data_IF_875338061869
#
_entry.id   IF_875338061869
#
_cell.length_a   1.000
_cell.length_b   1.000
_cell.length_c   1.000
_cell.angle_alpha   90.00
_cell.angle_beta   90.00
_cell.angle_gamma   90.00
#
_symmetry.space_group_name_H-M   'P 1'
#
loop_
_entity.id
_entity.type
_entity.pdbx_description
1 polymer ?
#
# COMPACT_ATOMS: atom_id res chain seq x y z
N UNK A 1 -20.20 -6.73 21.13
CA UNK A 1 -19.29 -6.61 21.93
C UNK A 1 -17.89 -5.45 21.01
N UNK A 2 -17.00 -4.97 22.01
CA UNK A 2 -15.90 -4.57 21.11
C UNK A 2 -14.26 -5.36 20.76
N UNK A 3 -14.09 -4.90 19.67
CA UNK A 3 -12.71 -5.64 19.12
C UNK A 3 -11.68 -4.81 19.38
N UNK A 4 -10.65 -4.92 20.31
CA UNK A 4 -9.47 -4.22 19.83
C UNK A 4 -8.43 -4.85 19.28
N UNK A 5 -7.88 -4.12 18.20
CA UNK A 5 -6.98 -4.83 17.39
C UNK A 5 -5.61 -3.94 17.60
N UNK A 6 -4.73 -3.78 17.24
CA UNK A 6 -2.81 -3.06 17.60
C UNK A 6 -2.12 -3.34 15.94
N UNK A 7 -1.65 -2.36 15.27
CA UNK A 7 -1.52 -2.36 14.37
C UNK A 7 0.14 -1.34 14.77
N UNK A 8 1.12 -2.03 13.51
CA UNK A 8 2.44 -0.87 14.01
C UNK A 8 2.64 -0.33 12.80
N UNK A 9 3.40 0.45 13.25
CA UNK A 9 4.55 1.13 12.16
C UNK A 9 3.27 2.47 11.39
N UNK A 10 2.17 2.36 11.67
CA UNK A 10 1.17 4.08 11.14
C UNK A 10 0.68 4.44 11.87
N UNK A 11 1.71 5.61 11.44
CA UNK A 11 2.36 6.91 12.59
C UNK A 11 1.77 8.12 11.34
N UNK A 12 0.93 8.65 11.95
CA UNK A 12 -0.09 9.75 10.90
C UNK A 12 -0.77 10.63 12.15
N UNK A 13 -1.71 11.64 12.05
CA UNK A 13 -1.88 13.05 12.52
C UNK A 13 -3.68 12.10 12.26
N UNK A 14 -4.33 12.25 14.09
CA UNK A 14 -5.72 11.94 13.62
C UNK A 14 -6.39 12.81 12.86
N UNK A 15 -7.54 12.97 12.64
CA UNK A 15 -8.76 13.51 11.87
C UNK A 15 -9.41 14.69 13.40
N UNK A 16 -10.09 13.45 14.50
CA UNK A 16 -10.49 14.38 15.33
C UNK A 16 -9.18 14.04 16.84
N UNK A 17 -10.40 15.13 17.34
CA UNK A 17 -9.26 16.10 18.90
C UNK A 17 -9.61 14.88 20.45
N UNK A 18 -8.92 14.26 21.05
CA UNK A 18 -9.23 13.76 22.04
C UNK A 18 -8.85 13.79 23.16
N UNK A 19 -8.92 13.57 24.35
CA UNK A 19 -8.45 14.36 25.90
C UNK A 19 -7.34 12.99 26.26
N UNK A 20 -5.91 13.64 26.93
CA UNK A 20 -5.09 12.27 27.27
C UNK A 20 -5.40 12.17 28.43
N UNK A 21 -4.76 11.38 29.40
CA UNK A 21 -4.90 11.00 30.58
C UNK A 21 -4.38 11.82 31.41
N UNK A 22 -3.49 12.94 31.12
CA UNK A 22 -3.29 13.65 32.00
C UNK A 22 -3.60 15.36 31.31
N UNK A 23 -4.63 15.50 31.05
CA UNK A 23 -5.72 16.13 30.96
C UNK A 23 -5.45 17.23 29.91
N UNK A 24 -4.72 16.67 28.56
CA UNK A 24 -4.10 17.68 27.66
C UNK A 24 -5.15 17.07 26.17
N UNK A 25 -4.65 18.11 25.17
CA UNK A 25 -5.68 17.43 24.37
C UNK A 25 -4.93 17.13 23.01
N UNK A 26 -4.90 15.86 22.66
CA UNK A 26 -4.29 15.34 20.79
C UNK A 26 -5.19 14.98 19.69
N UNK A 27 -4.56 15.63 18.43
CA UNK A 27 -5.23 15.03 17.30
C UNK A 27 -4.84 13.49 17.23
N UNK A 28 -5.26 12.53 17.60
CA UNK A 28 -5.26 11.57 17.33
C UNK A 28 -5.76 10.18 17.02
N UNK A 29 -7.31 10.49 16.88
CA UNK A 29 -8.25 9.60 16.30
C UNK A 29 -8.67 9.94 14.37
N UNK A 30 -9.07 8.60 14.25
CA UNK A 30 -9.56 8.60 12.75
C UNK A 30 -10.68 7.45 13.07
N UNK A 31 -11.71 7.81 12.53
CA UNK A 31 -13.01 7.29 12.93
C UNK A 31 -13.85 6.71 11.21
N UNK A 32 -13.78 5.94 11.27
CA UNK A 32 -14.62 5.65 9.23
C UNK A 32 -15.69 4.50 9.41
N UNK A 33 -16.13 4.27 8.88
CA UNK A 33 -17.41 2.78 8.41
C UNK A 33 -16.53 2.36 6.99
N UNK A 34 -16.66 1.02 7.67
CA UNK A 34 -16.17 -0.04 6.57
C UNK A 34 -16.73 -1.30 6.46
N UNK A 35 -17.11 -2.42 5.07
CA UNK A 35 -17.58 -3.44 5.32
C UNK A 35 -18.76 -3.81 6.62
N UNK A 36 -19.79 -2.66 6.50
CA UNK A 36 -20.71 -2.75 7.58
C UNK A 36 -19.80 -2.48 8.91
N UNK A 37 -19.17 -2.17 9.53
CA UNK A 37 -18.15 -2.11 10.81
C UNK A 37 -17.95 -0.85 11.01
N UNK A 38 -17.85 -0.40 11.70
CA UNK A 38 -17.69 1.13 12.51
C UNK A 38 -16.75 0.79 13.19
N UNK A 39 -15.55 1.38 12.90
CA UNK A 39 -14.20 1.54 13.33
C UNK A 39 -13.65 2.64 13.58
N UNK A 40 -12.50 2.58 14.58
CA UNK A 40 -11.89 3.69 15.16
C UNK A 40 -10.19 3.69 15.15
N UNK A 41 -9.67 4.18 14.88
CA UNK A 41 -8.21 4.47 15.02
C UNK A 41 -7.67 5.53 16.02
N UNK A 42 -6.89 5.05 16.95
CA UNK A 42 -6.20 5.80 17.76
C UNK A 42 -4.43 5.92 17.82
N UNK A 43 -3.43 6.79 17.38
CA UNK A 43 -2.52 6.93 17.37
C UNK A 43 -1.99 7.35 18.79
N UNK A 44 -0.70 6.37 19.24
CA UNK A 44 -0.65 6.38 20.75
C UNK A 44 0.11 8.03 20.64
N UNK A 45 -0.18 8.88 21.43
CA UNK A 45 0.28 10.32 21.34
C UNK A 45 1.55 10.59 21.31
N UNK A 46 2.78 9.82 21.92
CA UNK A 46 4.24 9.56 22.11
C UNK A 46 4.70 9.77 20.50
N UNK A 47 3.86 9.11 19.42
CA UNK A 47 4.48 8.94 18.25
C UNK A 47 3.64 10.06 17.49
N UNK A 48 2.98 11.33 17.71
CA UNK A 48 2.38 12.60 16.96
C UNK A 48 3.51 13.50 16.68
N UNK A 49 3.72 13.85 17.90
CA UNK A 49 4.92 14.70 17.74
C UNK A 49 6.36 14.14 17.53
N UNK A 50 6.77 13.08 17.77
CA UNK A 50 8.04 12.12 17.11
C UNK A 50 8.89 12.49 16.19
N UNK A 51 9.89 13.17 16.16
CA UNK A 51 10.56 13.03 15.08
C UNK A 51 10.94 11.97 14.57
N UNK A 52 10.44 11.60 12.87
CA UNK A 52 9.98 10.25 12.06
C UNK A 52 11.52 9.69 11.95
N UNK A 53 12.74 10.57 11.53
CA UNK A 53 13.84 9.75 11.24
C UNK A 53 14.48 9.00 12.77
N UNK A 54 13.52 9.18 13.74
CA UNK A 54 14.41 8.18 15.03
C UNK A 54 13.51 6.76 14.94
N UNK A 55 12.28 6.74 14.62
CA UNK A 55 11.48 5.69 14.37
C UNK A 55 12.14 4.87 13.42
N UNK A 56 12.28 5.82 12.03
CA UNK A 56 12.75 4.83 11.43
C UNK A 56 13.79 3.56 11.29
N UNK A 57 12.72 2.65 10.83
CA UNK A 57 13.47 1.39 10.65
C UNK A 57 13.12 0.66 11.79
N UNK A 58 12.53 1.15 12.83
CA UNK A 58 12.39 0.33 14.01
C UNK A 58 10.79 -0.23 13.44
N UNK A 59 10.44 -1.14 14.61
CA UNK A 59 8.99 -1.81 15.08
C UNK A 59 8.42 -1.26 16.07
N UNK A 60 7.38 -0.05 15.24
CA UNK A 60 6.89 1.06 16.01
C UNK A 60 4.95 0.34 16.50
N UNK A 61 5.42 0.08 17.60
CA UNK A 61 3.64 -0.31 18.23
C UNK A 61 2.79 0.84 18.37
N UNK A 62 2.53 1.72 17.40
CA UNK A 62 2.09 2.74 17.04
C UNK A 62 0.44 3.21 16.98
N UNK A 63 -0.87 2.06 16.91
CA UNK A 63 -1.45 2.13 16.93
C UNK A 63 -3.25 1.20 17.64
N UNK A 64 -3.86 1.72 17.83
CA UNK A 64 -4.91 1.04 18.50
C UNK A 64 -5.68 1.24 17.76
N UNK A 65 -6.81 0.14 16.76
CA UNK A 65 -7.63 0.21 16.10
C UNK A 65 -8.46 -0.81 16.95
N UNK A 66 -10.06 0.55 16.91
CA UNK A 66 -11.60 -0.63 17.56
C UNK A 66 -12.73 -0.83 16.98
N UNK A 67 -12.60 -1.88 16.82
CA UNK A 67 -13.60 -2.40 16.02
C UNK A 67 -15.09 -2.06 16.43
N UNK A 68 -16.07 -1.37 16.59
CA UNK A 68 -17.37 -1.11 17.57
C UNK A 68 -18.56 -2.33 17.11
N UNK A 69 -18.81 -2.45 18.49
CA UNK A 69 -20.44 -3.04 18.60
C UNK A 69 -20.75 -4.17 17.55
N UNK A 70 -19.48 -5.35 17.71
CA UNK A 70 -19.51 -6.72 16.71
C UNK A 70 -20.13 -7.83 17.71
N UNK A 71 -20.89 -8.55 17.44
CA UNK A 71 -21.52 -10.08 17.53
C UNK A 71 -20.23 -11.00 17.03
N UNK A 72 -20.40 -12.24 18.56
CA UNK A 72 -18.98 -12.98 18.23
C UNK A 72 -19.19 -13.71 17.55
N UNK A 73 -19.59 -13.82 16.71
CA UNK A 73 -19.84 -14.91 15.22
C UNK A 73 -19.35 -14.10 13.97
N UNK A 74 -19.26 -12.73 14.33
CA UNK A 74 -18.84 -11.54 13.09
C UNK A 74 -17.08 -11.79 13.72
N UNK A 75 -16.35 -11.77 14.85
CA UNK A 75 -15.09 -12.03 15.44
C UNK A 75 -14.42 -11.77 13.96
N UNK A 76 -14.19 -13.65 13.35
CA UNK A 76 -13.42 -13.47 12.62
C UNK A 76 -13.65 -12.90 11.01
N UNK A 77 -14.30 -12.56 10.90
CA UNK A 77 -14.82 -11.82 9.21
C UNK A 77 -14.19 -10.15 10.12
N UNK A 78 -14.39 -9.58 10.93
CA UNK A 78 -13.70 -8.59 11.74
C UNK A 78 -12.67 -8.15 11.58
N UNK A 79 -11.61 -9.42 12.18
CA UNK A 79 -9.83 -9.53 11.82
C UNK A 79 -9.57 -9.60 10.71
N UNK A 80 -10.25 -10.37 9.61
CA UNK A 80 -9.76 -10.46 7.84
C UNK A 80 -10.19 -9.33 7.54
N UNK A 81 -11.13 -8.28 7.80
CA UNK A 81 -10.90 -7.06 7.69
C UNK A 81 -10.06 -6.05 8.04
N UNK A 82 -9.36 -6.11 9.22
CA UNK A 82 -8.30 -5.20 10.01
C UNK A 82 -7.12 -5.37 9.02
N UNK A 83 -7.12 -6.65 9.07
CA UNK A 83 -5.75 -7.66 8.15
C UNK A 83 -5.45 -6.86 7.28
N UNK A 84 -6.92 -6.45 6.08
CA UNK A 84 -6.53 -6.46 4.73
C UNK A 84 -6.55 -4.32 4.80
N UNK A 85 -6.96 -3.81 5.39
CA UNK A 85 -6.90 -2.07 6.35
C UNK A 85 -5.50 -2.05 6.31
N UNK A 86 -4.68 -3.24 7.21
CA UNK A 86 -3.24 -2.85 7.40
C UNK A 86 -2.51 -2.68 6.11
N UNK A 87 -2.82 -3.51 5.02
CA UNK A 87 -2.38 -3.85 3.42
C UNK A 87 -2.31 -2.46 3.27
N UNK A 88 -3.65 -1.95 3.00
CA UNK A 88 -4.07 -0.60 2.83
C UNK A 88 -3.75 0.69 2.78
N UNK A 89 -3.34 0.30 4.59
CA UNK A 89 -2.36 2.01 4.94
C UNK A 89 -1.16 1.52 4.60
N UNK A 90 -0.42 0.28 4.66
CA UNK A 90 1.16 0.22 4.17
C UNK A 90 1.41 0.74 2.61
N UNK A 91 0.20 0.72 1.89
CA UNK A 91 0.60 1.10 0.50
C UNK A 91 0.28 2.74 0.84
N UNK A 92 -1.16 3.62 1.66
CA UNK A 92 -0.98 5.17 1.58
C UNK A 92 -0.11 5.55 2.30
N UNK A 93 0.51 5.05 2.97
CA UNK A 93 2.10 5.84 4.16
C UNK A 93 3.24 5.47 3.73
N UNK A 94 3.72 4.22 2.67
CA UNK A 94 5.05 3.52 1.91
C UNK A 94 5.46 3.26 3.72
N UNK A 95 4.70 2.50 4.24
CA UNK A 95 5.64 2.00 5.67
C UNK A 95 5.04 0.29 5.45
N UNK A 96 5.67 -0.37 6.16
CA UNK A 96 5.31 -1.81 6.67
C UNK A 96 4.20 -1.73 8.38
N UNK A 97 2.87 -1.31 7.52
CA UNK A 97 1.82 -1.63 8.51
C UNK A 97 1.41 -2.64 8.73
N UNK A 98 1.39 -3.25 10.04
CA UNK A 98 1.27 -4.93 10.38
C UNK A 98 0.48 -4.80 11.68
N UNK A 99 -0.85 -5.77 11.40
CA UNK A 99 -1.98 -6.32 12.52
C UNK A 99 -1.04 -7.38 13.08
N UNK A 100 -0.77 -7.17 14.40
CA UNK A 100 0.26 -7.78 15.51
C UNK A 100 -0.52 -8.26 16.26
N UNK A 101 -1.43 -7.61 17.00
CA UNK A 101 -2.25 -8.16 18.41
C UNK A 101 -4.02 -7.83 18.22
N UNK A 102 -5.11 -8.73 19.01
CA UNK A 102 -5.76 -8.08 19.51
C UNK A 102 -6.57 -8.88 20.76
N UNK A 103 -7.14 -8.08 20.90
CA UNK A 103 -8.35 -8.63 22.47
C UNK A 103 -9.59 -7.90 22.93
N UNK A 104 -10.48 -8.62 22.82
CA UNK A 104 -11.95 -8.14 23.53
C UNK A 104 -11.93 -7.18 24.51
N UNK A 105 -12.45 -6.04 24.16
CA UNK A 105 -12.48 -5.39 25.60
C UNK A 105 -13.30 -5.75 26.27
N UNK A 106 -12.80 -5.59 27.80
CA UNK A 106 -13.12 -6.09 29.39
C UNK A 106 -12.28 -7.41 29.26
N UNK A 107 -11.74 -7.77 28.09
CA UNK A 107 -10.86 -9.44 28.54
C UNK A 107 -9.77 -8.85 28.47
N UNK A 108 -8.48 -9.59 29.85
CA UNK A 108 -7.27 -9.74 29.85
C UNK A 108 -6.26 -10.64 28.80
N UNK A 109 -6.75 -11.09 28.08
CA UNK A 109 -6.27 -12.13 27.12
C UNK A 109 -6.30 -11.51 25.94
N UNK A 110 -5.02 -11.46 25.55
CA UNK A 110 -4.41 -10.76 24.37
C UNK A 110 -4.01 -11.75 23.34
N UNK A 111 -4.10 -12.07 22.25
CA UNK A 111 -3.70 -12.72 21.03
C UNK A 111 -2.78 -12.17 20.50
N UNK A 112 -1.19 -12.46 20.15
CA UNK A 112 -0.05 -11.83 19.65
C UNK A 112 -0.06 -12.81 18.47
N UNK A 113 0.20 -11.83 17.00
CA UNK A 113 0.76 -12.88 15.89
C UNK A 113 2.28 -12.57 15.96
N UNK A 114 3.37 -13.21 14.99
CA UNK A 114 4.36 -13.04 15.11
C UNK A 114 4.31 -11.95 13.77
N UNK A 115 4.83 -10.70 13.55
CA UNK A 115 5.30 -10.21 12.36
C UNK A 115 6.29 -9.18 12.29
N UNK A 116 6.62 -9.45 11.39
CA UNK A 116 7.88 -8.68 11.00
C UNK A 116 7.20 -7.29 10.42
N UNK A 117 8.16 -5.91 10.24
CA UNK A 117 8.10 -4.82 9.85
C UNK A 117 8.77 -3.37 10.70
N UNK A 118 9.07 -2.51 9.52
CA UNK A 118 9.42 -1.34 9.89
C UNK A 118 9.01 -0.13 9.40
N UNK A 119 9.37 0.77 10.53
CA UNK A 119 8.56 2.28 10.27
C UNK A 119 9.35 3.04 9.46
N UNK A 120 8.43 3.34 8.05
CA UNK A 120 9.27 4.26 6.87
C UNK A 120 8.34 5.33 6.72
N UNK A 121 9.00 6.62 6.23
CA UNK A 121 8.57 7.45 5.88
C UNK A 121 9.60 8.41 4.79
N UNK A 122 8.96 8.47 3.90
CA UNK A 122 9.57 9.15 2.58
C UNK A 122 8.94 8.98 1.23
N UNK A 123 7.82 9.91 1.00
CA UNK A 123 7.21 10.20 -0.14
C UNK A 123 5.93 9.12 -0.15
N UNK A 124 5.17 9.64 1.01
CA UNK A 124 3.68 8.20 1.00
C UNK A 124 3.17 9.17 -0.13
N UNK A 125 1.99 8.36 -0.91
CA UNK A 125 1.32 8.60 -1.57
C UNK A 125 -0.03 9.49 -1.44
N UNK A 126 -0.06 9.48 0.33
CA UNK A 126 -1.44 10.21 0.81
C UNK A 126 -0.73 11.07 1.91
N UNK A 127 -1.11 11.72 2.21
CA UNK A 127 -0.37 13.31 3.47
C UNK A 127 -0.98 12.06 4.41
N UNK A 128 0.22 11.91 5.46
CA UNK A 128 0.09 11.39 7.19
C UNK A 128 -0.09 12.60 7.55
N UNK A 129 -0.52 13.73 7.46
CA UNK A 129 -0.54 14.91 8.07
C UNK A 129 -2.16 15.42 8.16
N UNK A 130 -2.69 15.67 6.97
CA UNK A 130 -4.16 15.38 6.47
C UNK A 130 -4.53 14.23 6.16
N UNK A 131 -4.82 13.04 7.19
CA UNK A 131 -5.73 12.13 6.89
C UNK A 131 -6.88 12.13 6.11
N UNK A 132 -7.58 13.13 5.77
CA UNK A 132 -8.89 13.18 5.11
C UNK A 132 -9.19 11.98 3.75
N UNK A 133 -7.66 12.01 3.09
CA UNK A 133 -7.39 10.83 1.71
C UNK A 133 -7.72 9.82 2.46
N UNK A 134 -6.88 9.37 3.26
CA UNK A 134 -6.74 8.03 4.23
C UNK A 134 -7.61 7.29 4.45
N UNK A 135 -8.51 8.10 5.19
CA UNK A 135 -10.08 7.88 5.56
C UNK A 135 -10.47 7.98 3.78
N UNK A 136 -10.87 8.62 3.24
CA UNK A 136 -11.63 8.25 2.04
C UNK A 136 -10.97 7.02 1.15
N UNK A 137 -9.90 7.01 1.09
CA UNK A 137 -9.16 5.62 0.53
C UNK A 137 -10.01 4.43 1.08
N UNK A 138 -10.11 3.89 2.24
CA UNK A 138 -10.76 3.32 3.15
C UNK A 138 -12.77 3.19 2.84
N UNK A 139 -12.83 4.05 3.17
CA UNK A 139 -14.60 3.94 3.33
C UNK A 139 -15.10 4.13 2.02
N UNK A 140 -14.22 4.59 0.83
CA UNK A 140 -14.71 4.68 -0.72
C UNK A 140 -14.12 3.60 -1.51
N UNK A 141 -13.39 2.36 -1.16
CA UNK A 141 -12.68 1.24 -2.19
C UNK A 141 -12.31 0.43 -1.46
N UNK A 142 -12.48 0.58 -0.44
CA UNK A 142 -12.20 -1.10 0.51
C UNK A 142 -13.27 -2.31 0.23
N UNK A 143 -14.07 -1.81 -0.95
CA UNK A 143 -15.23 -3.23 -1.46
C UNK A 143 -14.83 -3.71 -2.60
N UNK A 144 -14.18 -2.68 -3.33
CA UNK A 144 -13.48 -2.85 -4.53
C UNK A 144 -11.92 -3.56 -4.15
N UNK A 145 -11.26 -3.17 -3.65
CA UNK A 145 -10.13 -3.41 -3.26
C UNK A 145 -10.28 -4.62 -2.54
N UNK A 146 -10.76 -5.54 -1.65
CA UNK A 146 -11.27 -6.12 -0.60
C UNK A 146 -11.94 -7.67 -1.82
N UNK A 147 -12.25 -7.20 -2.93
CA UNK A 147 -12.96 -8.09 -4.33
C UNK A 147 -11.23 -7.94 -4.58
N UNK A 148 -10.62 -7.27 -5.46
CA UNK A 148 -9.48 -7.17 -6.01
C UNK A 148 -8.32 -7.96 -5.25
N UNK A 149 -8.29 -8.21 -4.00
CA UNK A 149 -6.98 -8.16 -3.32
C UNK A 149 -6.63 -9.45 -3.30
N UNK A 150 -7.08 -10.77 -3.61
CA UNK A 150 -6.91 -11.66 -3.90
C UNK A 150 -6.28 -11.99 -5.50
N UNK A 151 -7.33 -11.80 -6.23
CA UNK A 151 -7.12 -12.09 -7.60
C UNK A 151 -6.08 -11.29 -8.33
N UNK A 152 -5.38 -9.70 -7.86
CA UNK A 152 -4.14 -9.25 -7.91
C UNK A 152 -2.86 -9.72 -6.89
N UNK A 153 -3.14 -10.52 -5.68
CA UNK A 153 -2.03 -10.60 -5.29
C UNK A 153 -1.74 -9.33 -4.43
N UNK A 154 -2.92 -8.48 -3.77
CA UNK A 154 -2.52 -6.62 -3.61
C UNK A 154 -1.61 -6.70 -2.69
N UNK A 155 -1.23 -8.08 -2.13
CA UNK A 155 -0.73 -8.31 -0.18
C UNK A 155 0.99 -8.21 -0.55
N UNK A 156 1.56 -8.71 -1.60
CA UNK A 156 2.88 -9.35 -2.63
C UNK A 156 3.29 -7.96 -3.24
N UNK A 157 2.28 -6.89 -3.82
CA UNK A 157 1.96 -5.98 -4.60
C UNK A 157 2.80 -4.81 -3.97
N UNK A 158 1.97 -4.62 -2.77
CA UNK A 158 2.34 -3.75 -1.87
C UNK A 158 3.85 -3.79 -1.10
N UNK A 159 3.76 -4.96 -0.59
CA UNK A 159 5.12 -5.39 -0.03
C UNK A 159 6.12 -5.02 -0.52
N UNK A 160 6.36 -5.81 -2.09
CA UNK A 160 7.22 -5.44 -2.94
C UNK A 160 7.57 -4.00 -3.14
N UNK A 161 6.39 -2.99 -3.54
CA UNK A 161 6.38 -1.71 -3.75
C UNK A 161 7.38 -1.08 -2.68
N UNK A 162 6.72 -1.76 -1.15
CA UNK A 162 7.70 -0.88 0.09
C UNK A 162 9.00 -1.05 -0.27
N UNK A 163 9.37 -2.54 0.10
CA UNK A 163 10.72 -3.42 0.75
C UNK A 163 11.60 -2.24 -0.13
N UNK A 164 11.67 -1.62 -1.14
CA UNK A 164 13.15 -0.80 -1.22
C UNK A 164 13.30 0.19 -0.57
N UNK A 165 12.31 0.78 -0.43
CA UNK A 165 12.56 2.18 0.33
C UNK A 165 13.01 1.92 1.75
N UNK A 166 11.88 0.94 2.24
CA UNK A 166 12.15 0.23 4.01
C UNK A 166 13.82 -0.06 4.31
N UNK A 167 14.39 -0.79 2.74
CA UNK A 167 15.10 -1.10 3.19
C UNK A 167 16.52 -0.67 2.52
N UNK A 168 16.20 0.60 2.06
CA UNK A 168 16.93 1.70 1.86
C UNK A 168 18.30 0.75 0.52
N UNK A 169 17.69 0.14 -0.35
CA UNK A 169 18.15 -0.60 -1.46
C UNK A 169 18.96 0.23 -2.40
N UNK A 170 19.98 0.03 -2.85
CA UNK A 170 20.94 0.66 -4.25
C UNK A 170 20.08 0.57 -5.60
N UNK A 171 20.40 1.34 -6.32
CA UNK A 171 19.39 1.72 -7.28
C UNK A 171 18.60 1.01 -7.91
N UNK A 172 19.95 0.22 -8.35
CA UNK A 172 19.72 -0.90 -9.22
C UNK A 172 19.14 -2.20 -8.57
N UNK A 173 19.10 -2.26 -6.84
CA UNK A 173 18.10 -3.28 -6.77
C UNK A 173 16.60 -2.91 -6.48
N UNK A 174 16.30 -1.59 -6.41
CA UNK A 174 15.25 -0.96 -7.03
C UNK A 174 14.37 -0.91 -7.48
N UNK A 175 15.06 -0.55 -8.63
CA UNK A 175 14.78 -0.77 -10.22
C UNK A 175 14.12 -2.55 -10.62
N UNK A 176 15.03 -3.21 -10.11
CA UNK A 176 15.26 -4.73 -9.96
C UNK A 176 13.82 -5.09 -9.21
N UNK A 177 13.44 -4.94 -8.12
CA UNK A 177 12.28 -4.95 -7.65
C UNK A 177 10.57 -4.26 -8.37
N UNK A 178 11.04 -3.13 -8.68
CA UNK A 178 9.92 -2.62 -9.52
C UNK A 178 9.69 -3.28 -10.99
N UNK A 179 10.82 -4.35 -11.50
CA UNK A 179 10.40 -5.02 -12.86
C UNK A 179 9.73 -6.31 -12.23
N UNK A 180 9.99 -6.61 -11.41
CA UNK A 180 9.20 -7.68 -10.37
C UNK A 180 8.21 -7.19 -10.31
N UNK A 181 7.82 -6.26 -9.68
CA UNK A 181 6.34 -5.91 -9.75
C UNK A 181 5.68 -5.74 -10.69
N UNK A 182 5.85 -4.91 -11.47
CA UNK A 182 5.31 -4.93 -12.98
C UNK A 182 5.20 -6.46 -13.73
N UNK A 183 5.96 -7.04 -13.35
CA UNK A 183 5.76 -9.14 -13.63
C UNK A 183 4.95 -9.40 -13.52
N UNK A 184 4.55 -9.37 -11.42
CA UNK A 184 3.54 -9.83 -10.62
C UNK A 184 2.18 -8.95 -11.21
N UNK A 185 2.27 -8.00 -11.58
CA UNK A 185 0.91 -7.11 -11.56
C UNK A 185 0.14 -7.61 -12.87
N UNK A 186 1.03 -7.72 -13.65
CA UNK A 186 0.92 -7.99 -15.47
C UNK A 186 0.45 -10.20 -15.55
N UNK A 187 1.30 -10.24 -14.21
CA UNK A 187 0.70 -11.92 -14.14
C UNK A 187 -0.55 -12.16 -13.53
N UNK A 188 -0.76 -11.39 -12.42
CA UNK A 188 -1.90 -11.71 -11.99
C UNK A 188 -3.27 -11.09 -12.82
N UNK A 189 -2.83 -9.97 -13.62
CA UNK A 189 -3.12 -9.24 -15.25
C UNK A 189 -3.98 -11.02 -16.11
N UNK A 190 -3.39 -11.18 -16.15
CA UNK A 190 -3.54 -12.53 -17.43
C UNK A 190 -4.41 -13.44 -17.05
N UNK A 191 -3.75 -13.59 -14.91
CA UNK A 191 -4.77 -14.84 -14.85
C UNK A 191 -6.51 -14.64 -14.37
N UNK A 192 -6.53 -13.46 -14.27
CA UNK A 192 -8.31 -12.79 -14.04
C UNK A 192 -9.02 -12.58 -15.54
N UNK A 193 -7.66 -12.16 -16.73
CA UNK A 193 -8.74 -12.72 -18.04
C UNK A 193 -8.31 -13.85 -18.73
N UNK A 194 -8.11 -14.48 -17.61
CA UNK A 194 -7.94 -16.06 -18.20
C UNK A 194 -7.23 -16.75 -19.33
N UNK A 195 -6.07 -15.65 -19.54
CA UNK A 195 -5.05 -16.29 -20.62
C UNK A 195 -4.24 -17.24 -20.17
N UNK A 196 -4.22 -18.32 -21.35
CA UNK A 196 -3.24 -19.04 -21.06
C UNK A 196 -1.54 -19.11 -20.93
N UNK A 197 -1.11 -19.59 -20.02
CA UNK A 197 0.27 -19.76 -19.67
C UNK A 197 1.01 -20.53 -20.01
N UNK A 198 1.93 -20.86 -21.00
CA UNK A 198 2.67 -21.92 -21.55
C UNK A 198 4.20 -21.18 -21.65
N UNK A 199 5.27 -22.39 -21.11
CA UNK A 199 7.10 -21.87 -21.63
C UNK A 199 7.30 -20.58 -21.24
N UNK A 200 6.51 -20.30 -20.45
CA UNK A 200 7.32 -18.35 -19.79
C UNK A 200 6.39 -17.71 -20.43
N UNK A 201 5.64 -17.48 -21.41
CA UNK A 201 4.69 -16.84 -22.45
C UNK A 201 2.88 -16.71 -21.63
N UNK A 202 2.70 -16.10 -22.04
CA UNK A 202 0.77 -15.40 -22.40
C UNK A 202 0.56 -15.86 -23.51
N UNK A 203 -0.66 -16.09 -23.74
CA UNK A 203 -1.43 -16.04 -25.09
C UNK A 203 -2.95 -16.32 -24.52
N UNK A 204 -3.40 -15.61 -26.00
CA UNK A 204 -5.17 -15.38 -26.15
C UNK A 204 -5.24 -16.48 -26.47
N UNK A 205 -6.75 -16.76 -26.98
CA UNK A 205 -7.80 -17.87 -26.80
C UNK A 205 -7.48 -18.36 -28.04
N UNK A 206 -6.78 -17.37 -29.65
CA UNK A 206 -6.55 -17.27 -30.54
C UNK A 206 -4.96 -17.86 -30.67
N UNK A 207 -4.35 -18.10 -29.69
CA UNK A 207 -3.26 -18.62 -29.82
C UNK A 207 -1.82 -17.78 -29.86
N UNK A 208 -2.56 -16.37 -29.97
CA UNK A 208 -1.45 -15.11 -29.98
C UNK A 208 -0.58 -14.78 -28.80
N UNK A 209 0.35 -14.70 -29.16
CA UNK A 209 1.52 -14.79 -28.25
C UNK A 209 1.73 -12.88 -27.73
N UNK A 210 1.48 -12.48 -26.21
CA UNK A 210 1.38 -11.35 -25.88
C UNK A 210 2.83 -11.36 -25.26
N UNK A 211 3.89 -10.25 -25.76
CA UNK A 211 4.84 -9.64 -25.45
C UNK A 211 4.75 -8.79 -23.59
N UNK A 212 5.77 -8.58 -23.27
CA UNK A 212 5.32 -8.20 -21.68
C UNK A 212 4.99 -6.66 -22.28
N UNK A 213 5.48 -5.67 -22.74
CA UNK A 213 4.54 -4.27 -23.29
C UNK A 213 3.39 -4.12 -23.76
N UNK A 214 2.99 -5.29 -24.94
CA UNK A 214 1.77 -5.46 -24.88
C UNK A 214 0.80 -6.09 -23.73
N UNK A 215 0.97 -6.66 -23.12
CA UNK A 215 -0.10 -7.35 -22.04
C UNK A 215 0.17 -6.15 -20.82
N UNK A 216 0.90 -5.43 -20.56
CA UNK A 216 1.19 -4.26 -19.69
C UNK A 216 0.45 -3.43 -20.34
N UNK A 217 0.55 -2.90 -21.19
CA UNK A 217 -0.10 -1.52 -21.86
C UNK A 217 -1.79 -2.20 -21.59
N UNK A 218 -2.41 -3.19 -21.76
CA UNK A 218 -3.91 -3.86 -22.38
C UNK A 218 -4.39 -3.51 -20.67
N UNK A 219 -3.31 -4.16 -19.70
CA UNK A 219 -3.61 -3.85 -18.16
C UNK A 219 -3.58 -2.00 -17.21
N UNK A 220 -2.71 -1.33 -17.71
CA UNK A 220 -2.67 0.02 -17.44
C UNK A 220 -3.88 0.40 -18.16
N UNK A 221 -4.17 0.17 -19.30
CA UNK A 221 -5.45 0.57 -20.42
C UNK A 221 -6.90 0.15 -19.60
N UNK A 222 -7.07 -1.11 -18.92
CA UNK A 222 -7.84 -1.41 -17.89
C UNK A 222 -8.11 -0.87 -17.00
N UNK A 223 -7.61 0.18 -16.80
CA UNK A 223 -8.26 1.31 -15.68
C UNK A 223 -8.09 2.57 -16.21
N UNK A 224 -7.79 2.76 -17.72
CA UNK A 224 -8.19 3.87 -18.21
C UNK A 224 -6.87 4.54 -18.42
N UNK A 225 -5.83 4.27 -18.49
CA UNK A 225 -4.48 4.40 -18.08
C UNK A 225 -3.50 4.31 -19.72
N UNK A 226 -2.88 5.80 -20.23
CA UNK A 226 -2.51 5.56 -21.16
C UNK A 226 -0.81 5.72 -20.98
N UNK A 227 0.11 4.83 -20.83
CA UNK A 227 1.52 4.64 -19.98
C UNK A 227 2.20 4.12 -20.99
N UNK A 228 3.37 5.30 -21.30
CA UNK A 228 4.52 5.22 -22.03
C UNK A 228 5.39 4.06 -21.24
N UNK A 229 5.87 2.58 -22.04
CA UNK A 229 6.57 2.18 -21.51
C UNK A 229 7.92 1.79 -21.66
N UNK A 230 8.13 2.95 -22.92
CA UNK A 230 9.04 2.36 -23.65
C UNK A 230 10.67 2.65 -22.88
N UNK A 231 11.19 3.47 -21.74
CA UNK A 231 12.03 3.68 -20.74
C UNK A 231 12.45 2.57 -19.90
N UNK A 232 11.17 2.47 -19.53
CA UNK A 232 10.88 1.24 -18.34
C UNK A 232 11.37 -0.08 -19.02
N UNK A 233 11.21 -0.49 -20.09
CA UNK A 233 11.60 -1.48 -20.87
C UNK A 233 12.70 -1.42 -21.13
N UNK A 234 13.34 -0.74 -21.80
CA UNK A 234 14.34 -0.55 -22.18
C UNK A 234 15.52 -0.59 -20.99
N UNK A 235 15.26 -0.12 -20.01
CA UNK A 235 16.28 -0.29 -18.50
C UNK A 235 16.02 -1.81 -18.13
N UNK A 236 14.46 -2.02 -18.24
CA UNK A 236 14.91 -3.48 -17.58
C UNK A 236 15.83 -4.54 -18.10
N UNK A 237 15.20 -3.86 -19.64
CA UNK A 237 16.23 -5.16 -20.49
C UNK A 237 17.57 -5.14 -20.30
N UNK A 238 17.85 -3.98 -20.31
CA UNK A 238 19.45 -3.73 -20.08
C UNK A 238 19.90 -4.30 -18.81
N UNK A 239 19.43 -3.85 -17.71
CA UNK A 239 19.68 -4.40 -16.44
C UNK A 239 19.60 -5.94 -15.62
N UNK A 240 18.91 -6.80 -16.79
CA UNK A 240 18.34 -8.09 -16.97
C UNK A 240 19.65 -9.02 -17.97
N UNK A 241 19.98 -8.31 -18.98
CA UNK A 241 21.15 -8.90 -19.83
C UNK A 241 22.55 -7.98 -19.58
N UNK A 242 22.70 -6.79 -18.89
CA UNK A 242 24.46 -6.99 -19.27
C UNK A 242 24.45 -6.38 -17.26
N UNK A 243 23.52 -6.78 -16.16
CA UNK A 243 24.16 -6.89 -14.77
C UNK A 243 23.69 -4.95 -14.58
N UNK A 244 24.48 -4.19 -15.22
CA UNK A 244 24.11 -3.15 -14.63
C UNK A 244 24.27 -1.95 -15.94
N UNK A 245 23.66 -0.96 -15.86
CA UNK A 245 22.98 0.02 -16.62
C UNK A 245 24.04 0.94 -17.20
N UNK A 246 23.78 1.29 -18.21
CA UNK A 246 25.51 2.28 -18.82
C UNK A 246 24.20 4.14 -18.25
N UNK A 247 23.13 4.23 -18.14
CA UNK A 247 22.71 5.18 -17.98
C UNK A 247 22.89 5.93 -17.02
N UNK A 248 23.25 7.13 -16.62
CA UNK A 248 23.50 7.89 -15.81
C UNK A 248 22.37 7.88 -14.38
N UNK A 249 23.44 7.65 -12.77
CA UNK A 249 22.39 6.96 -12.10
C UNK A 249 21.37 8.36 -12.22
N UNK A 250 21.01 9.47 -12.35
CA UNK A 250 20.10 10.47 -12.60
C UNK A 250 19.07 10.10 -13.60
N UNK A 251 19.79 9.91 -14.79
CA UNK A 251 18.47 8.89 -15.51
C UNK A 251 17.75 7.82 -15.02
N UNK A 252 18.72 6.47 -14.17
CA UNK A 252 18.45 5.95 -13.61
C UNK A 252 16.71 5.75 -12.55
N UNK A 253 17.21 7.05 -11.84
CA UNK A 253 16.67 8.04 -10.52
C UNK A 253 15.47 8.56 -11.18
N UNK A 254 15.24 8.86 -12.72
CA UNK A 254 14.37 9.61 -12.90
C UNK A 254 13.01 8.19 -13.21
N UNK A 255 13.78 7.44 -14.19
CA UNK A 255 12.96 6.07 -14.26
C UNK A 255 12.34 5.41 -12.96
N UNK A 256 12.71 5.44 -12.55
CA UNK A 256 12.36 4.45 -10.90
C UNK A 256 10.91 5.50 -10.31
N UNK A 257 11.24 7.20 -10.37
CA UNK A 257 10.74 7.93 -9.86
C UNK A 257 8.89 7.59 -10.68
N UNK A 258 9.16 8.09 -11.89
CA UNK A 258 8.35 8.22 -12.99
C UNK A 258 7.45 6.47 -12.56
N UNK A 259 8.45 5.01 -12.95
CA UNK A 259 7.86 4.11 -12.60
C UNK A 259 6.58 3.16 -11.13
N UNK A 260 7.05 4.66 -9.97
CA UNK A 260 6.66 4.68 -8.56
C UNK A 260 5.52 4.96 -9.03
N UNK A 261 5.05 6.09 -9.51
CA UNK A 261 4.12 6.86 -9.96
C UNK A 261 3.14 6.02 -10.94
N UNK A 262 3.35 5.64 -12.11
CA UNK A 262 2.99 4.78 -12.68
C UNK A 262 2.08 3.65 -11.93
N UNK A 263 2.54 2.54 -11.40
CA UNK A 263 2.10 1.93 -10.48
C UNK A 263 1.41 2.33 -9.16
N UNK A 264 1.40 3.42 -8.23
CA UNK A 264 0.65 4.10 -7.63
C UNK A 264 -0.54 4.58 -7.81
N UNK A 265 -0.41 4.69 -9.34
CA UNK A 265 -1.81 5.93 -9.90
C UNK A 265 -2.44 4.60 -10.26
N UNK A 266 -1.53 3.12 -10.94
CA UNK A 266 -2.36 2.13 -11.21
C UNK A 266 -3.29 1.43 -10.12
N UNK A 267 -2.95 1.19 -9.27
CA UNK A 267 -3.10 0.83 -7.70
C UNK A 267 -4.46 1.38 -7.02
N UNK A 268 -3.92 3.10 -7.10
CA UNK A 268 -5.44 3.83 -6.89
C UNK A 268 -6.53 3.64 -7.75
N UNK A 269 -6.09 3.45 -9.20
CA UNK A 269 -7.54 3.32 -10.17
C UNK A 269 -8.04 2.13 -9.97
N UNK A 270 -7.23 1.06 -9.75
CA UNK A 270 -7.83 -0.36 -9.80
C UNK A 270 -8.70 -0.40 -8.47
N UNK A 271 -8.39 0.03 -7.38
CA UNK A 271 -9.01 0.19 -6.47
C UNK A 271 -10.72 1.19 -6.18
N UNK A 272 -10.63 1.65 -7.50
CA UNK A 272 -11.42 2.91 -7.81
C UNK A 272 -11.25 4.24 -6.98
N UNK A 273 -10.21 4.29 -6.27
CA UNK A 273 -9.42 6.07 -5.94
C UNK A 273 -9.81 7.05 -6.47
N UNK A 274 -11.14 7.92 -6.11
CA UNK A 274 -11.08 9.12 -6.54
C UNK A 274 -10.31 10.39 -5.74
N UNK A 275 -9.98 11.37 -6.11
CA UNK A 275 -9.20 11.85 -5.13
C UNK A 275 -7.43 12.66 -5.75
N UNK A 276 -6.63 13.07 -4.49
CA UNK A 276 -5.70 13.41 -5.00
C UNK A 276 -4.47 12.56 -4.51
N UNK A 277 -2.82 12.19 -4.82
CA UNK A 277 -1.70 11.69 -4.54
C UNK A 277 -0.76 12.10 -4.80
N UNK A 278 0.02 12.38 -4.07
CA UNK A 278 1.35 13.08 -3.91
C UNK A 278 2.17 12.47 -5.28
N UNK A 279 2.98 13.17 -6.15
CA UNK A 279 3.79 11.96 -7.24
C UNK A 279 5.08 12.20 -6.56
N UNK A 280 6.11 10.49 -6.50
CA UNK A 280 7.25 10.13 -5.64
C UNK A 280 8.17 11.46 -6.56
N UNK A 281 8.38 11.57 -7.66
CA UNK A 281 9.25 11.92 -8.76
C UNK A 281 9.13 13.38 -7.82
N UNK A 282 7.86 14.16 -7.98
CA UNK A 282 7.93 15.67 -7.46
C UNK A 282 8.83 15.65 -5.97
N UNK A 283 9.23 14.59 -6.00
CA UNK A 283 9.66 14.79 -4.21
C UNK A 283 8.55 15.03 -3.19
N UNK A 284 7.02 14.89 -3.96
CA UNK A 284 5.79 15.06 -2.75
C UNK A 284 5.41 16.48 -2.91
N UNK A 285 5.65 17.18 -3.34
CA UNK A 285 5.20 18.58 -3.71
C UNK A 285 4.11 18.74 -4.98
N UNK A 286 4.03 18.05 -5.83
CA UNK A 286 3.02 17.94 -6.88
C UNK A 286 2.31 16.59 -6.37
N UNK A 287 0.70 16.64 -6.62
CA UNK A 287 -0.10 15.97 -6.75
C UNK A 287 -0.56 15.89 -8.44
N UNK A 288 -1.24 14.40 -8.22
CA UNK A 288 -2.06 14.18 -9.36
C UNK A 288 -3.58 13.64 -8.88
N UNK A 289 -4.40 14.37 -9.51
CA UNK A 289 -5.66 14.12 -8.95
C UNK A 289 -6.35 12.75 -10.45
N UNK A 290 -7.68 11.73 -9.69
CA UNK A 290 -7.58 11.01 -10.67
C UNK A 290 -9.24 11.05 -10.18
N UNK A 291 -9.95 11.32 -10.94
CA UNK A 291 -11.51 11.33 -11.29
C UNK A 291 -11.86 10.68 -11.40
#
# INVERSE_FOLDING_TARGET
>A
MNLVCYLSNFVVSGIEITETKTGGYVRNKISFSVAGLSIEIYQAPEFINAKKSDLKGQFVKSTKLVVKNIEEDDRERALGVVDRISVLLSFAICSEVSFYAWNIEGNNRARTLNVRGKYHYFRPPLSCVDTSDIKHLIESCFDIYFNVYRERDLNVVVDLLNTPEINNFQLELKLATLFILLENLKSSYAKVKGLKYNQGNYFSSDEKKYTFQSLLKEMFNSVDMDVNLKDIKNLRNEIIHSGLSHLSYANQYSIYATCRDVITEYILRLIGYKGCFSLYESRGVQWKEIT
#
